data_IF_147315549789
#
_entry.id   IF_147315549789
#
_cell.length_a   1.000
_cell.length_b   1.000
_cell.length_c   1.000
_cell.angle_alpha   90.00
_cell.angle_beta   90.00
_cell.angle_gamma   90.00
#
_symmetry.space_group_name_H-M   'P 1'
#
loop_
_entity.id
_entity.type
_entity.pdbx_description
1 polymer ?
#
# COMPACT_ATOMS: atom_id res chain seq x y z
N UNK A 1 -13.46 6.99 -3.74
CA UNK A 1 -13.11 7.83 -2.79
C UNK A 1 -11.93 8.31 -2.51
N UNK A 2 -12.34 9.56 -2.75
CA UNK A 2 -10.69 10.47 -2.31
C UNK A 2 -10.53 11.33 -1.18
N UNK A 3 -9.56 12.05 -0.78
CA UNK A 3 -9.50 13.13 -0.16
C UNK A 3 -9.17 14.16 -0.42
N UNK A 4 -9.50 15.29 -0.49
CA UNK A 4 -9.12 16.59 -1.02
C UNK A 4 -8.13 17.15 0.09
N UNK A 5 -7.25 17.83 -0.64
CA UNK A 5 -5.96 18.80 0.23
C UNK A 5 -4.95 18.25 1.06
N UNK A 6 -4.78 16.79 0.90
CA UNK A 6 -3.71 16.18 1.32
C UNK A 6 -3.27 14.95 0.03
N UNK A 7 -1.83 14.10 0.54
CA UNK A 7 -1.45 13.23 -0.33
C UNK A 7 -2.22 11.98 -0.98
N UNK A 8 -1.66 11.28 -1.83
CA UNK A 8 -2.56 10.02 -2.23
C UNK A 8 -4.03 10.82 -2.73
N UNK A 9 -4.27 11.40 -3.10
CA UNK A 9 -5.57 12.06 -3.11
C UNK A 9 -6.55 12.87 -4.39
N UNK A 10 -6.51 13.93 -4.75
CA UNK A 10 -6.56 14.71 -5.62
C UNK A 10 -6.21 14.44 -7.24
N UNK A 11 -4.67 14.12 -6.87
CA UNK A 11 -3.90 13.65 -8.34
C UNK A 11 -4.10 12.34 -9.11
N UNK A 12 -4.69 11.48 -7.95
CA UNK A 12 -4.64 9.81 -7.96
C UNK A 12 -6.05 9.80 -8.38
N UNK A 13 -6.91 10.56 -8.16
CA UNK A 13 -8.65 10.59 -8.44
C UNK A 13 -8.36 11.22 -10.42
N UNK A 14 -7.67 11.80 -10.20
CA UNK A 14 -8.35 12.68 -11.81
C UNK A 14 -7.52 11.96 -12.56
N UNK A 15 -5.88 11.39 -12.19
CA UNK A 15 -5.30 10.37 -13.22
C UNK A 15 -6.23 8.79 -13.38
N UNK A 16 -7.30 8.24 -12.06
CA UNK A 16 -7.73 7.58 -12.47
C UNK A 16 -9.41 7.64 -13.20
N UNK A 17 -9.85 8.87 -13.59
CA UNK A 17 -10.79 9.29 -13.71
C UNK A 17 -9.88 9.58 -15.66
N UNK A 18 -9.02 9.69 -15.56
CA UNK A 18 -8.57 9.71 -17.30
C UNK A 18 -8.34 8.22 -17.70
N UNK A 19 -7.79 7.19 -16.56
CA UNK A 19 -7.65 6.16 -17.20
C UNK A 19 -8.79 5.44 -17.59
N UNK A 20 -9.93 5.57 -17.07
CA UNK A 20 -11.68 4.96 -17.20
C UNK A 20 -11.87 5.57 -17.92
N UNK A 21 -11.88 7.23 -18.58
CA UNK A 21 -12.79 7.49 -19.28
C UNK A 21 -11.54 6.77 -21.28
N UNK A 22 -10.35 6.55 -20.65
CA UNK A 22 -9.92 6.34 -21.95
C UNK A 22 -10.19 4.70 -22.30
N UNK A 23 -10.99 3.80 -21.29
CA UNK A 23 -11.42 2.66 -21.28
C UNK A 23 -12.98 2.98 -22.20
N UNK A 24 -13.41 4.06 -22.21
CA UNK A 24 -15.06 4.26 -21.97
C UNK A 24 -15.69 3.92 -21.06
N UNK A 25 -15.24 4.12 -19.90
CA UNK A 25 -16.14 3.92 -18.61
C UNK A 25 -16.34 4.97 -17.35
N UNK A 26 -17.06 5.06 -16.43
CA UNK A 26 -16.98 6.25 -15.70
C UNK A 26 -16.98 5.17 -14.20
N UNK A 27 -16.82 6.74 -13.16
CA UNK A 27 -17.14 6.31 -12.25
C UNK A 27 -18.45 6.43 -11.47
N UNK A 28 -19.16 5.35 -11.34
CA UNK A 28 -20.32 5.42 -11.20
C UNK A 28 -21.06 6.06 -9.97
N UNK A 29 -19.96 6.51 -8.89
CA UNK A 29 -20.40 7.42 -7.51
C UNK A 29 -18.84 7.49 -7.00
N UNK A 30 -18.65 9.01 -6.17
CA UNK A 30 -17.39 9.40 -5.55
C UNK A 30 -18.02 10.05 -4.07
N UNK A 31 -17.24 9.30 -3.39
CA UNK A 31 -16.69 10.08 -1.97
C UNK A 31 -15.56 10.74 -2.03
N UNK A 32 -15.93 12.52 -1.54
CA UNK A 32 -14.73 13.14 -1.28
C UNK A 32 -14.99 14.04 -0.33
N UNK A 33 -13.68 14.55 0.36
CA UNK A 33 -14.70 15.30 1.63
C UNK A 33 -12.35 16.07 1.42
N UNK A 34 -12.76 17.97 1.57
CA UNK A 34 -11.50 18.50 2.34
C UNK A 34 -11.17 17.96 3.42
N UNK A 35 -9.49 17.11 3.49
CA UNK A 35 -9.10 16.64 4.64
C UNK A 35 -7.95 17.29 5.12
N UNK A 36 -7.54 17.05 6.21
CA UNK A 36 -5.91 17.57 6.91
C UNK A 36 -4.81 16.77 7.58
N UNK A 37 -3.82 16.25 7.39
CA UNK A 37 -2.69 15.80 7.83
C UNK A 37 -2.61 16.32 9.43
N UNK A 38 -3.35 17.25 9.10
CA UNK A 38 -2.16 18.45 10.84
C UNK A 38 -3.45 18.86 11.80
N UNK A 39 -4.50 19.12 10.56
CA UNK A 39 -5.67 19.53 11.25
C UNK A 39 -6.84 18.56 11.97
N UNK A 40 -8.05 18.94 12.43
CA UNK A 40 -9.32 17.91 12.73
C UNK A 40 -9.20 17.33 10.87
N UNK A 41 -10.08 16.43 11.03
CA UNK A 41 -10.74 15.68 10.17
C UNK A 41 -11.81 16.96 9.18
N UNK A 42 -12.51 15.77 8.07
CA UNK A 42 -13.62 16.85 7.95
C UNK A 42 -14.86 17.03 8.54
N UNK A 43 -14.97 18.09 8.18
CA UNK A 43 -16.48 18.28 9.32
C UNK A 43 -17.63 17.31 9.70
N UNK A 44 -18.22 16.76 10.77
CA UNK A 44 -19.18 15.31 10.75
C UNK A 44 -20.30 15.69 9.81
N UNK A 45 -20.72 16.66 9.12
CA UNK A 45 -21.55 17.19 8.73
C UNK A 45 -21.82 17.19 7.18
N UNK A 46 -20.28 17.68 6.61
CA UNK A 46 -19.67 17.39 5.63
C UNK A 46 -19.49 15.99 5.56
N UNK A 47 -18.67 15.35 6.40
CA UNK A 47 -18.66 13.96 5.98
C UNK A 47 -19.85 13.18 5.59
N UNK A 48 -21.18 13.40 6.40
CA UNK A 48 -22.44 12.36 6.42
C UNK A 48 -22.56 12.66 5.79
N UNK A 49 -23.03 13.83 5.01
CA UNK A 49 -23.44 14.40 3.67
C UNK A 49 -22.67 13.38 2.31
N UNK A 50 -21.42 13.81 2.37
CA UNK A 50 -20.52 13.07 1.24
C UNK A 50 -20.71 11.65 1.09
N UNK A 51 -21.08 10.64 2.98
CA UNK A 51 -21.04 9.44 2.60
C UNK A 51 -22.65 9.03 2.19
N UNK A 52 -23.98 9.96 2.60
CA UNK A 52 -24.95 9.38 2.02
C UNK A 52 -25.34 9.25 0.85
N UNK A 53 -24.52 10.45 -0.13
CA UNK A 53 -24.76 10.80 -1.37
C UNK A 53 -23.94 9.42 -2.08
N UNK A 54 -23.17 9.26 -1.25
CA UNK A 54 -21.67 8.05 -1.94
C UNK A 54 -22.18 6.89 -1.82
N UNK A 55 -23.07 6.19 -0.56
CA UNK A 55 -23.44 4.79 -0.17
C UNK A 55 -24.82 4.90 -0.88
N UNK A 56 -25.38 5.74 -1.51
CA UNK A 56 -26.64 5.63 -1.85
C UNK A 56 -26.32 5.14 -3.71
N UNK A 57 -25.42 5.14 -4.41
CA UNK A 57 -25.07 4.86 -5.75
C UNK A 57 -24.88 3.25 -5.14
N UNK A 58 -24.58 2.45 -4.25
CA UNK A 58 -24.84 1.18 -3.87
C UNK A 58 -23.10 0.40 -4.91
N UNK A 59 -22.15 1.05 -4.82
CA UNK A 59 -20.93 0.52 -5.21
C UNK A 59 -20.62 -0.97 -5.34
N UNK A 60 -20.22 -1.13 -5.98
CA UNK A 60 -19.60 -2.95 -6.34
C UNK A 60 -18.17 -2.85 -5.64
N UNK A 61 -17.34 -2.47 -6.05
CA UNK A 61 -16.13 -1.52 -5.57
C UNK A 61 -15.68 -0.75 -5.74
N UNK A 62 -14.32 -0.15 -4.82
CA UNK A 62 -14.32 0.95 -4.08
C UNK A 62 -12.32 1.21 -3.97
N UNK A 63 -12.71 2.17 -5.04
CA UNK A 63 -10.77 2.46 -5.17
C UNK A 63 -10.63 3.77 -4.22
N UNK A 64 -9.70 3.47 -3.08
CA UNK A 64 -9.39 4.10 -2.06
C UNK A 64 -8.37 5.11 -2.72
N UNK A 65 -8.56 6.58 -2.70
CA UNK A 65 -7.50 6.96 -2.66
C UNK A 65 -7.06 8.37 -1.23
N UNK A 66 -6.35 7.95 -0.50
CA UNK A 66 -6.43 8.99 0.55
C UNK A 66 -4.77 8.54 1.35
N UNK A 67 -4.56 9.52 2.29
CA UNK A 67 -3.86 9.52 3.25
C UNK A 67 -4.43 8.85 3.70
N UNK A 68 -3.22 7.83 5.18
CA UNK A 68 -3.51 7.03 6.35
C UNK A 68 -3.77 7.81 7.54
N UNK A 69 -4.71 8.60 7.30
CA UNK A 69 -5.33 9.98 8.52
C UNK A 69 -7.03 9.48 8.80
N UNK A 70 -7.50 9.98 9.96
CA UNK A 70 -8.73 10.01 10.47
C UNK A 70 -9.84 10.01 9.43
N UNK A 71 -10.10 10.57 8.45
CA UNK A 71 -11.16 10.35 7.50
C UNK A 71 -11.02 8.95 6.63
N UNK A 72 -9.85 8.59 6.45
CA UNK A 72 -9.74 7.53 5.57
C UNK A 72 -10.27 6.19 6.43
N UNK A 73 -9.66 6.44 7.73
CA UNK A 73 -10.20 5.10 8.93
C UNK A 73 -11.87 5.30 8.69
N UNK A 74 -12.51 6.74 8.63
CA UNK A 74 -13.60 7.00 9.01
C UNK A 74 -14.81 6.11 7.82
N UNK A 75 -13.85 6.63 6.39
CA UNK A 75 -14.58 5.68 4.97
C UNK A 75 -14.87 4.25 5.37
N UNK A 76 -13.25 3.90 5.43
CA UNK A 76 -13.32 2.40 4.93
C UNK A 76 -14.09 1.59 6.76
N UNK A 77 -13.89 2.06 7.87
CA UNK A 77 -14.92 1.82 8.56
C UNK A 77 -16.13 1.88 8.19
N UNK A 78 -16.80 2.72 7.75
CA UNK A 78 -18.36 3.03 7.47
C UNK A 78 -18.35 2.23 6.08
N UNK A 79 -17.57 2.08 5.28
CA UNK A 79 -18.06 1.03 4.40
C UNK A 79 -17.92 -0.04 4.30
N UNK A 80 -17.83 -0.92 5.76
CA UNK A 80 -17.63 -2.23 6.16
C UNK A 80 -18.65 -2.28 7.16
N UNK A 81 -19.83 -1.52 7.44
CA UNK A 81 -21.01 -1.34 8.64
C UNK A 81 -21.83 -0.95 7.64
N UNK A 82 -22.11 -0.02 6.80
CA UNK A 82 -23.04 0.33 6.21
C UNK A 82 -23.84 -1.07 4.99
N UNK A 83 -25.21 -1.03 5.56
CA UNK A 83 -25.72 -2.16 4.18
C UNK A 83 -25.66 -1.75 3.05
N UNK A 84 -25.45 -0.77 2.28
CA UNK A 84 -25.38 0.07 1.37
C UNK A 84 -24.08 -0.36 0.61
N UNK A 85 -23.05 -0.99 1.23
CA UNK A 85 -22.06 -1.10 0.82
C UNK A 85 -20.71 -1.88 1.35
N UNK A 86 -21.39 -2.42 2.37
CA UNK A 86 -20.28 -3.78 3.29
C UNK A 86 -20.27 -5.02 2.39
N UNK A 87 -20.81 -4.98 1.01
CA UNK A 87 -20.76 -6.13 0.11
C UNK A 87 -20.10 -5.93 -1.12
N UNK A 88 -19.53 -4.75 -1.04
CA UNK A 88 -18.75 -4.07 -1.83
C UNK A 88 -17.11 -4.36 -1.90
N UNK A 89 -16.05 -4.61 -2.66
CA UNK A 89 -14.66 -4.34 -2.85
C UNK A 89 -13.84 -3.46 -2.53
N UNK A 90 -12.87 -3.77 -1.83
CA UNK A 90 -12.02 -2.42 -1.34
C UNK A 90 -10.74 -2.68 -2.05
N UNK A 91 -10.08 -1.93 -2.74
CA UNK A 91 -9.35 -1.82 -3.50
C UNK A 91 -8.16 -0.34 -3.06
N UNK A 92 -7.26 -0.73 -2.19
CA UNK A 92 -6.29 0.33 -1.58
C UNK A 92 -5.14 0.13 -2.54
N UNK A 93 -4.37 1.01 -2.47
CA UNK A 93 -2.84 1.52 -2.70
C UNK A 93 -1.75 0.74 -1.39
N UNK A 94 -0.69 0.08 -1.72
CA UNK A 94 0.38 -0.57 -0.60
C UNK A 94 0.30 0.46 0.70
N UNK A 95 -0.02 1.54 -0.02
CA UNK A 95 0.43 2.60 1.37
C UNK A 95 -0.40 2.83 2.09
N UNK A 96 -1.84 2.23 1.94
CA UNK A 96 -3.10 2.00 2.87
C UNK A 96 -3.16 0.64 3.48
N UNK A 97 -2.14 -0.66 3.43
CA UNK A 97 -2.59 -2.07 3.41
C UNK A 97 -2.48 -1.95 5.53
N UNK A 98 -1.60 -1.56 5.82
CA UNK A 98 -1.73 -1.38 7.58
C UNK A 98 -3.35 -0.88 8.01
N UNK A 99 -3.42 -0.02 7.32
CA UNK A 99 -4.52 0.93 7.96
C UNK A 99 -5.88 0.17 7.67
N UNK A 100 -5.45 -0.59 6.14
CA UNK A 100 -6.99 -1.49 6.03
C UNK A 100 -6.83 -2.57 7.04
N UNK A 101 -5.83 -3.44 6.80
CA UNK A 101 -6.07 -4.22 7.93
C UNK A 101 -6.30 -4.35 8.73
N UNK A 102 -6.13 -3.01 9.79
CA UNK A 102 -6.05 -2.94 10.81
C UNK A 102 -7.69 -2.59 11.02
N UNK A 103 -8.26 -1.71 10.17
CA UNK A 103 -9.97 -1.16 10.48
C UNK A 103 -10.45 -2.86 10.07
N UNK A 104 -10.24 -3.39 8.87
CA UNK A 104 -10.83 -4.58 8.64
C UNK A 104 -10.83 -5.28 9.87
N UNK A 105 -9.67 -5.92 10.63
CA UNK A 105 -9.88 -6.44 11.66
C UNK A 105 -10.60 -5.91 12.84
N UNK A 106 -10.83 -5.23 13.43
CA UNK A 106 -11.54 -4.28 14.01
C UNK A 106 -13.08 -4.74 13.89
N UNK A 107 -13.37 -3.93 12.58
CA UNK A 107 -15.01 -4.55 11.75
C UNK A 107 -15.21 -5.97 12.26
N UNK A 108 -14.79 -7.16 11.88
CA UNK A 108 -14.48 -8.45 12.03
C UNK A 108 -14.75 -8.57 13.70
N UNK A 109 -13.70 -8.35 14.08
CA UNK A 109 -13.74 -8.12 15.89
C UNK A 109 -14.80 -7.73 16.28
N UNK A 110 -15.82 -6.55 15.89
CA UNK A 110 -16.95 -6.27 16.00
C UNK A 110 -18.17 -6.64 15.55
N UNK A 111 -18.32 -7.84 14.61
CA UNK A 111 -19.43 -8.72 13.88
C UNK A 111 -19.75 -8.41 12.71
N UNK A 112 -19.19 -7.82 11.73
CA UNK A 112 -18.82 -7.48 10.57
C UNK A 112 -18.24 -9.37 9.87
N UNK A 113 -18.99 -9.92 9.24
CA UNK A 113 -18.37 -10.66 8.44
C UNK A 113 -17.36 -10.90 7.24
N UNK A 114 -16.26 -12.03 7.70
CA UNK A 114 -15.20 -11.69 7.10
C UNK A 114 -15.48 -12.51 5.73
N UNK A 115 -14.97 -12.15 4.57
CA UNK A 115 -15.24 -12.47 3.73
C UNK A 115 -14.19 -12.30 2.65
N UNK A 116 -13.59 -13.90 2.21
CA UNK A 116 -12.07 -13.96 1.82
C UNK A 116 -11.91 -12.79 0.11
N UNK A 117 -11.00 -12.00 0.26
CA UNK A 117 -10.71 -11.85 -1.27
C UNK A 117 -11.75 -10.16 -1.64
N UNK A 118 -12.61 -9.74 -0.31
CA UNK A 118 -13.13 -8.18 -0.71
C UNK A 118 -12.40 -7.24 -0.48
N UNK A 119 -11.33 -7.54 0.39
CA UNK A 119 -10.03 -6.05 0.19
C UNK A 119 -8.84 -6.74 -0.53
N UNK A 120 -8.59 -5.92 -1.24
CA UNK A 120 -7.39 -6.28 -2.31
C UNK A 120 -6.50 -5.13 -2.18
N UNK A 121 -5.07 -4.98 -1.66
CA UNK A 121 -3.92 -4.28 -1.52
C UNK A 121 -3.03 -4.60 -2.84
N UNK A 122 -2.96 -3.36 -3.66
CA UNK A 122 -1.37 -3.71 -4.02
C UNK A 122 -0.35 -3.50 -3.36
N UNK A 123 0.65 -4.82 -4.21
CA UNK A 123 1.89 -4.76 -4.07
C UNK A 123 2.96 -5.13 -4.35
N UNK A 124 4.37 -4.29 -3.86
CA UNK A 124 5.39 -3.96 -5.02
C UNK A 124 6.36 -4.82 -5.34
N UNK A 125 6.34 -5.98 -4.49
CA UNK A 125 6.93 -7.11 -3.91
C UNK A 125 6.29 -8.51 -3.70
N UNK A 126 6.95 -9.48 -4.04
CA UNK A 126 6.21 -10.86 -3.42
C UNK A 126 5.92 -11.06 -1.82
N UNK A 127 5.28 -11.64 -1.76
CA UNK A 127 4.92 -11.77 0.08
C UNK A 127 5.95 -12.43 0.64
N UNK A 128 6.20 -12.25 1.89
CA UNK A 128 7.67 -12.92 2.37
C UNK A 128 7.57 -14.27 2.67
N UNK A 129 6.21 -15.05 2.32
CA UNK A 129 6.06 -16.54 2.81
C UNK A 129 5.79 -16.78 0.95
N UNK A 130 5.92 -16.47 0.36
CA UNK A 130 6.02 -16.87 -0.99
C UNK A 130 7.31 -17.22 -1.57
N UNK A 131 7.50 -18.77 -0.97
CA UNK A 131 8.85 -19.63 -1.97
C UNK A 131 9.14 -19.94 -3.25
N UNK A 132 8.15 -19.70 -3.90
CA UNK A 132 8.07 -19.55 -5.64
C UNK A 132 9.29 -18.92 -6.13
N UNK A 133 9.47 -17.77 -5.55
CA UNK A 133 10.65 -17.14 -6.01
C UNK A 133 11.52 -17.44 -5.34
N UNK A 134 13.11 -17.76 -5.75
CA UNK A 134 14.28 -17.43 -5.19
C UNK A 134 15.05 -16.40 -4.90
N UNK A 135 14.14 -15.18 -5.00
CA UNK A 135 14.49 -14.11 -3.84
C UNK A 135 13.91 -14.09 -2.63
N UNK A 136 13.07 -14.84 -2.59
CA UNK A 136 12.24 -15.22 -1.43
C UNK A 136 12.71 -16.23 -0.50
N UNK A 137 12.97 -16.85 -0.96
CA UNK A 137 14.08 -18.26 -0.50
C UNK A 137 15.34 -17.64 0.39
N UNK A 138 16.34 -17.30 -0.25
CA UNK A 138 17.38 -16.50 0.46
C UNK A 138 16.70 -15.15 1.14
N UNK A 139 16.04 -14.13 1.09
CA UNK A 139 15.00 -13.44 2.00
C UNK A 139 14.86 -14.40 3.31
N UNK A 140 14.18 -15.47 3.17
CA UNK A 140 13.74 -16.09 4.49
C UNK A 140 14.84 -16.47 5.34
N UNK A 141 15.87 -17.08 4.51
CA UNK A 141 17.06 -17.87 5.02
C UNK A 141 18.05 -16.42 5.67
N UNK A 142 18.22 -15.43 5.06
CA UNK A 142 19.13 -14.15 5.55
C UNK A 142 18.58 -13.20 6.83
N UNK A 143 16.70 -13.06 6.62
CA UNK A 143 16.15 -12.69 7.84
C UNK A 143 15.89 -13.34 8.80
N UNK A 144 15.91 -14.82 8.75
CA UNK A 144 15.99 -15.74 10.25
C UNK A 144 17.01 -15.43 10.79
N UNK A 145 18.20 -15.54 10.23
CA UNK A 145 19.45 -14.89 10.92
C UNK A 145 19.81 -14.12 11.26
N UNK A 146 19.26 -13.04 10.61
CA UNK A 146 19.27 -11.57 11.16
C UNK A 146 18.18 -11.62 12.54
N UNK A 147 16.69 -12.07 12.91
CA UNK A 147 15.84 -12.02 13.29
C UNK A 147 16.64 -13.14 14.89
N UNK A 148 17.47 -14.01 14.44
CA UNK A 148 18.11 -14.99 15.57
C UNK A 148 19.18 -13.98 16.20
N UNK A 149 19.38 -13.04 15.74
CA UNK A 149 20.84 -12.50 16.57
C UNK A 149 20.13 -11.24 17.38
N UNK A 150 18.57 -10.96 17.00
CA UNK A 150 18.18 -9.57 18.14
C UNK A 150 18.35 -9.44 19.35
N UNK A 151 18.61 -8.10 19.54
CA UNK A 151 18.48 -7.77 21.08
C UNK A 151 17.28 -7.38 21.24
N UNK A 152 16.81 -7.40 22.71
CA UNK A 152 15.72 -7.66 23.94
C UNK A 152 14.83 -6.70 23.02
N UNK A 153 15.74 -5.08 22.96
CA UNK A 153 14.94 -4.32 22.40
C UNK A 153 13.85 -4.49 21.15
N UNK A 154 14.40 -5.64 20.31
CA UNK A 154 13.81 -6.20 19.14
C UNK A 154 13.05 -7.29 19.20
N UNK A 155 12.12 -7.93 20.18
CA UNK A 155 11.92 -9.14 20.27
C UNK A 155 10.29 -8.64 19.77
N UNK A 156 9.76 -7.51 19.61
CA UNK A 156 8.58 -7.70 18.98
C UNK A 156 8.63 -7.61 17.12
N UNK A 157 9.64 -7.40 16.92
CA UNK A 157 9.90 -6.89 15.10
C UNK A 157 9.73 -8.97 14.76
N UNK A 158 9.43 -8.63 13.36
CA UNK A 158 9.21 -10.32 13.14
C UNK A 158 9.02 -11.60 13.87
N UNK A 159 8.18 -11.05 15.07
CA UNK A 159 7.34 -12.41 16.09
C UNK A 159 6.76 -13.40 15.26
N UNK A 160 6.18 -13.17 14.37
CA UNK A 160 5.33 -14.07 13.55
C UNK A 160 5.43 -14.48 12.10
N UNK A 161 7.01 -13.87 11.82
CA UNK A 161 7.76 -14.14 10.21
C UNK A 161 7.89 -15.38 10.04
N UNK A 162 7.32 -15.68 8.83
CA UNK A 162 7.32 -15.14 7.86
C UNK A 162 5.45 -14.90 7.52
N UNK A 163 4.67 -15.31 8.42
CA UNK A 163 3.42 -15.58 8.33
C UNK A 163 2.27 -14.49 8.38
N UNK A 164 3.18 -12.87 9.05
CA UNK A 164 2.52 -11.81 9.00
C UNK A 164 2.50 -11.19 7.39
N UNK A 165 1.87 -10.78 6.58
CA UNK A 165 1.83 -11.01 5.73
C UNK A 165 2.18 -9.04 5.10
N UNK A 166 1.49 -8.31 6.15
CA UNK A 166 2.04 -6.69 6.83
C UNK A 166 3.27 -6.48 6.92
N UNK A 167 3.76 -7.20 7.69
CA UNK A 167 5.06 -6.88 7.78
C UNK A 167 5.64 -7.24 7.35
N UNK A 168 5.92 -8.79 6.71
CA UNK A 168 6.71 -9.45 5.65
C UNK A 168 7.11 -8.92 4.51
N UNK A 169 6.07 -7.95 4.07
CA UNK A 169 5.96 -7.66 2.92
C UNK A 169 6.90 -6.13 2.87
N UNK A 170 6.87 -5.81 3.96
CA UNK A 170 7.29 -4.46 4.40
C UNK A 170 9.39 -4.69 4.35
N UNK A 171 9.22 -5.78 5.33
CA UNK A 171 10.85 -6.64 5.40
C UNK A 171 11.13 -7.17 4.46
N UNK A 172 10.60 -7.67 2.88
CA UNK A 172 11.00 -8.14 1.50
C UNK A 172 10.99 -6.70 1.02
N UNK A 173 10.26 -5.71 0.48
CA UNK A 173 10.75 -4.53 0.27
C UNK A 173 12.09 -3.89 0.78
N UNK A 174 12.37 -3.57 2.04
CA UNK A 174 13.60 -3.28 2.80
C UNK A 174 14.45 -3.80 2.37
N UNK A 175 14.79 -5.19 2.43
CA UNK A 175 15.73 -6.00 2.03
C UNK A 175 15.93 -6.15 0.38
N UNK A 176 15.16 -6.23 -0.12
CA UNK A 176 15.38 -5.96 -2.02
C UNK A 176 16.07 -4.39 -2.25
N UNK A 177 15.55 -3.40 -1.55
CA UNK A 177 16.43 -2.10 -1.51
C UNK A 177 17.77 -2.09 -0.97
N UNK A 178 17.53 -3.26 0.09
CA UNK A 178 19.17 -3.09 0.48
C UNK A 178 19.71 -3.80 -0.14
N UNK A 179 19.50 -4.82 -1.33
CA UNK A 179 20.22 -5.58 -2.38
C UNK A 179 20.40 -4.60 -3.71
N UNK A 180 19.80 -4.16 -3.90
CA UNK A 180 19.84 -3.07 -4.67
C UNK A 180 20.78 -2.35 -4.65
N UNK A 181 20.62 -1.22 -3.40
CA UNK A 181 21.37 -0.41 -2.67
C UNK A 181 23.48 -1.16 -2.88
N UNK A 182 23.38 -2.00 -2.36
CA UNK A 182 24.70 -3.45 -2.81
C UNK A 182 25.25 -2.84 -4.16
N UNK A 183 24.29 -3.16 -4.84
CA UNK A 183 25.09 -3.60 -6.15
C UNK A 183 25.56 -2.04 -7.13
N UNK A 184 24.88 -0.92 -5.94
CA UNK A 184 24.68 0.08 -7.01
C UNK A 184 26.01 0.56 -6.34
N UNK A 185 26.28 0.54 -5.12
CA UNK A 185 27.33 0.84 -4.81
C UNK A 185 28.93 -0.04 -4.98
N UNK A 186 28.86 -0.83 -5.44
CA UNK A 186 29.79 -2.12 -6.02
C UNK A 186 30.74 -1.08 -7.23
N UNK A 187 30.00 -0.68 -7.91
CA UNK A 187 30.45 0.10 -9.01
C UNK A 187 31.41 1.57 -8.89
N UNK A 188 32.43 1.50 -9.21
CA UNK A 188 33.68 2.45 -8.52
C UNK A 188 33.53 3.76 -9.13
N UNK A 189 32.93 3.19 -10.66
CA UNK A 189 32.68 4.75 -11.71
C UNK A 189 31.67 5.75 -10.82
N UNK A 190 30.56 4.94 -10.30
CA UNK A 190 29.34 6.04 -9.85
C UNK A 190 29.48 6.52 -8.58
N UNK A 191 30.20 5.56 -7.64
CA UNK A 191 30.55 6.14 -6.40
C UNK A 191 31.66 7.21 -5.95
N UNK A 192 32.22 8.18 -6.85
CA UNK A 192 33.50 8.89 -6.83
C UNK A 192 32.29 9.62 -6.06
N UNK A 193 31.64 10.38 -6.23
CA UNK A 193 30.58 11.29 -6.03
C UNK A 193 29.05 11.44 -5.90
N UNK A 194 28.56 11.81 -4.97
CA UNK A 194 27.09 11.84 -5.01
C UNK A 194 26.64 12.83 -6.40
N UNK A 195 26.67 13.31 -6.81
CA UNK A 195 26.24 13.97 -8.20
C UNK A 195 26.99 12.69 -9.16
N UNK A 196 27.47 11.87 -9.57
CA UNK A 196 28.16 10.64 -10.55
C UNK A 196 27.03 9.60 -9.86
N UNK A 197 27.11 9.24 -8.35
CA UNK A 197 26.28 8.26 -7.98
C UNK A 197 24.48 8.72 -8.39
N UNK A 198 23.93 9.64 -8.44
CA UNK A 198 22.28 10.28 -8.68
C UNK A 198 22.46 10.36 -10.04
N UNK A 199 23.59 10.98 -11.11
CA UNK A 199 23.55 9.81 -12.32
C UNK A 199 23.22 8.46 -12.94
N UNK A 200 24.23 7.59 -12.21
CA UNK A 200 24.12 6.88 -12.25
C UNK A 200 22.21 5.74 -12.25
N UNK A 201 21.86 6.47 -11.26
CA UNK A 201 20.24 5.42 -10.96
C UNK A 201 19.45 6.13 -12.09
N UNK A 202 20.16 7.65 -13.11
CA UNK A 202 19.01 6.90 -14.11
C UNK A 202 19.89 6.58 -14.96
N UNK A 203 20.66 6.00 -15.00
CA UNK A 203 21.55 5.24 -16.41
C UNK A 203 21.12 4.15 -17.31
N UNK A 204 19.72 3.97 -16.82
CA UNK A 204 19.20 2.70 -17.42
C UNK A 204 19.58 0.99 -16.85
N UNK A 205 20.50 1.49 -15.27
CA UNK A 205 20.85 0.44 -14.73
C UNK A 205 19.87 -0.84 -14.68
N UNK A 206 19.93 -1.94 -14.66
CA UNK A 206 19.54 -3.46 -14.40
C UNK A 206 20.23 -3.92 -13.04
N UNK A 207 19.21 -4.34 -11.84
CA UNK A 207 19.87 -4.91 -10.84
C UNK A 207 18.54 -5.74 -10.43
N UNK A 208 19.38 -6.80 -10.56
CA UNK A 208 19.11 -8.89 -10.23
C UNK A 208 19.16 -9.93 -9.28
N UNK A 209 18.53 -9.10 -8.01
CA UNK A 209 17.98 -10.08 -6.88
C UNK A 209 17.65 -11.14 -7.45
N UNK A 210 18.36 -12.33 -7.25
CA UNK A 210 18.06 -13.53 -8.13
C UNK A 210 16.88 -13.42 -8.90
N UNK A 211 15.82 -13.93 -8.90
CA UNK A 211 14.85 -13.74 -9.95
C UNK A 211 13.98 -12.77 -9.94
N UNK A 212 13.85 -11.77 -9.45
CA UNK A 212 13.80 -10.20 -9.23
C UNK A 212 14.73 -9.25 -9.79
N UNK A 213 13.77 -9.01 -10.96
CA UNK A 213 14.83 -7.66 -11.94
C UNK A 213 14.18 -6.14 -11.43
N UNK A 214 15.39 -5.15 -11.16
CA UNK A 214 14.51 -3.84 -11.14
C UNK A 214 15.69 -3.14 -11.88
N UNK A 215 14.93 -1.94 -12.61
CA UNK A 215 15.24 -0.76 -13.35
C UNK A 215 15.33 -1.62 -14.99
N UNK A 216 15.95 -0.95 -15.89
CA UNK A 216 15.73 -0.80 -17.02
C UNK A 216 14.65 -0.77 -17.95
N UNK A 217 13.98 0.75 -17.92
CA UNK A 217 12.36 1.30 -18.30
C UNK A 217 12.92 1.27 -19.91
N UNK A 218 13.71 1.01 -20.28
CA UNK A 218 13.78 0.76 -22.21
C UNK A 218 13.07 -0.31 -22.70
N UNK A 219 11.56 -0.10 -23.01
CA UNK A 219 10.86 -0.92 -24.21
C UNK A 219 10.74 0.39 -25.26
#
# INVERSE_FOLDING_TARGET
MYLQGVSFGDREYAHAQRVMLGMGYELSGVFSVESSVTGGGAEKEVFEAAWEAFADTRPQAVIVFGSPIKDTVKFVGRMLTDRRTAGAYLLAPLVLQDLVLRVWRGAVAGGVEFVPGQVITTGTNPLARDTRYEAIQRFQTVMRAYLARKKEEQLGVGRNFPKDDNEGEMMVAGWIAGEVLSQALGSREWVKNRTSFLASLYNQRRYVVDDIVIGDYGG
#
